data_IF_961177929032
#
_entry.id   IF_961177929032
#
_cell.length_a   1.000
_cell.length_b   1.000
_cell.length_c   1.000
_cell.angle_alpha   90.00
_cell.angle_beta   90.00
_cell.angle_gamma   90.00
#
_symmetry.space_group_name_H-M   'P 1'
#
loop_
_entity.id
_entity.type
_entity.pdbx_description
1 polymer ?
#
# COMPACT_ATOMS: atom_id res chain seq x y z
N UNK A 1 28.75 6.72 12.23
CA UNK A 1 27.59 6.29 11.13
C UNK A 1 28.35 4.51 10.61
N UNK A 2 27.58 4.06 11.52
CA UNK A 2 27.93 2.56 10.97
C UNK A 2 27.58 2.06 9.74
N UNK A 3 28.38 1.37 8.66
CA UNK A 3 27.98 1.27 7.58
C UNK A 3 27.10 -0.20 7.78
N UNK A 4 25.84 -0.31 7.53
CA UNK A 4 25.10 -1.40 7.44
C UNK A 4 25.44 -1.43 5.87
N UNK A 5 25.86 -2.85 6.26
CA UNK A 5 26.50 -3.76 4.62
C UNK A 5 24.82 -4.65 4.49
N UNK A 6 23.89 -3.42 3.26
CA UNK A 6 22.69 -4.73 3.02
C UNK A 6 23.86 -5.79 2.25
N UNK A 7 23.70 -6.74 2.49
CA UNK A 7 24.31 -8.15 2.00
C UNK A 7 22.61 -8.59 0.57
N UNK A 8 23.24 -8.27 -0.59
CA UNK A 8 21.98 -8.47 -1.29
C UNK A 8 20.66 -9.95 -1.87
N UNK A 9 19.47 -9.76 -1.47
CA UNK A 9 18.93 -11.00 -1.49
C UNK A 9 19.38 -12.07 -2.85
N UNK A 10 19.79 -13.29 -2.38
CA UNK A 10 20.13 -14.25 -3.19
C UNK A 10 18.71 -14.70 -3.20
N UNK A 11 18.20 -15.05 -4.47
CA UNK A 11 17.39 -15.55 -5.06
C UNK A 11 18.07 -17.39 -4.77
N UNK A 12 17.71 -18.43 -4.07
CA UNK A 12 18.33 -19.43 -4.30
C UNK A 12 17.45 -20.18 -4.62
N UNK A 13 17.52 -20.28 -5.69
CA UNK A 13 16.19 -21.77 -6.45
C UNK A 13 16.82 -23.14 -5.90
N UNK A 14 15.98 -24.00 -5.58
CA UNK A 14 16.21 -25.38 -5.04
C UNK A 14 15.77 -25.89 -3.57
N UNK A 15 14.60 -26.89 -4.37
CA UNK A 15 13.83 -27.29 -3.15
C UNK A 15 12.13 -26.53 -2.09
N UNK A 16 11.38 -26.78 -2.30
CA UNK A 16 10.25 -26.07 -1.71
C UNK A 16 10.05 -26.79 -0.55
N UNK A 17 10.11 -25.89 0.46
CA UNK A 17 9.70 -26.18 1.90
C UNK A 17 10.38 -24.99 2.92
N UNK A 18 8.96 -25.08 3.83
CA UNK A 18 9.00 -24.03 4.88
C UNK A 18 10.77 -23.69 5.61
N UNK A 19 11.49 -24.75 5.21
CA UNK A 19 12.46 -23.97 6.06
C UNK A 19 13.71 -23.27 5.08
N UNK A 20 13.69 -23.16 3.29
CA UNK A 20 14.15 -22.51 2.48
C UNK A 20 14.44 -20.98 2.78
N UNK A 21 15.82 -20.77 2.96
CA UNK A 21 16.30 -19.13 3.41
C UNK A 21 15.68 -18.48 1.76
N UNK A 22 14.78 -17.49 2.08
CA UNK A 22 14.30 -16.58 0.59
C UNK A 22 15.36 -15.18 0.76
N UNK A 23 15.74 -14.75 1.99
CA UNK A 23 16.35 -13.46 2.19
C UNK A 23 17.42 -13.51 3.75
N UNK A 24 18.11 -12.71 3.06
CA UNK A 24 19.38 -12.52 4.78
C UNK A 24 19.01 -11.24 4.96
N UNK A 25 19.28 -10.60 6.40
CA UNK A 25 19.08 -9.23 6.63
C UNK A 25 20.15 -9.29 7.57
N UNK A 26 20.97 -8.83 7.91
CA UNK A 26 22.77 -9.07 8.91
C UNK A 26 22.90 -10.20 9.17
N UNK A 27 22.78 -11.11 9.78
CA UNK A 27 22.74 -12.44 10.42
C UNK A 27 22.02 -13.54 10.71
N UNK A 28 20.48 -13.11 9.97
CA UNK A 28 19.51 -13.81 10.35
C UNK A 28 19.18 -14.10 8.76
N UNK A 29 18.51 -15.31 9.03
CA UNK A 29 18.09 -16.15 7.59
C UNK A 29 16.54 -15.60 7.73
N UNK A 30 15.55 -15.19 6.91
CA UNK A 30 14.58 -15.52 6.75
C UNK A 30 14.56 -16.58 5.91
N UNK A 31 12.90 -17.71 6.14
CA UNK A 31 12.81 -18.44 5.62
C UNK A 31 11.65 -18.34 5.22
N UNK A 32 11.15 -18.96 3.98
CA UNK A 32 9.81 -19.26 3.41
C UNK A 32 8.52 -19.08 3.79
N UNK A 33 8.89 -19.93 5.52
CA UNK A 33 8.05 -20.47 6.02
C UNK A 33 7.61 -19.17 6.94
N UNK A 34 8.55 -18.49 7.67
CA UNK A 34 8.77 -16.82 7.70
C UNK A 34 8.04 -15.91 7.06
N UNK A 35 7.58 -16.19 6.00
CA UNK A 35 7.37 -14.93 4.69
C UNK A 35 5.51 -15.51 4.94
N UNK A 36 5.49 -16.96 4.70
CA UNK A 36 4.05 -17.48 4.92
C UNK A 36 3.07 -17.21 6.03
N UNK A 37 3.92 -17.35 7.18
CA UNK A 37 3.75 -16.95 8.02
C UNK A 37 3.17 -15.64 8.61
N UNK A 38 3.83 -14.76 8.30
CA UNK A 38 3.77 -13.07 8.39
C UNK A 38 2.51 -12.90 7.77
N UNK A 39 2.87 -13.05 6.24
CA UNK A 39 1.53 -12.82 5.08
C UNK A 39 -0.07 -13.17 5.98
N UNK A 40 0.00 -14.45 6.13
CA UNK A 40 -1.21 -15.05 7.12
C UNK A 40 -1.82 -14.48 8.33
N UNK A 41 -0.69 -14.39 8.94
CA UNK A 41 -0.93 -13.82 10.63
C UNK A 41 -0.72 -12.86 11.00
N UNK A 42 0.55 -11.53 10.30
CA UNK A 42 0.83 -10.44 10.72
C UNK A 42 0.16 -9.29 9.16
N UNK A 43 0.03 -9.67 8.07
CA UNK A 43 -0.68 -8.61 7.42
C UNK A 43 -2.19 -9.28 7.22
N UNK A 44 -2.48 -10.65 7.42
CA UNK A 44 -3.97 -11.22 7.18
C UNK A 44 -3.91 -10.97 5.42
N UNK A 45 -3.15 -11.22 4.48
CA UNK A 45 -3.06 -11.41 3.07
C UNK A 45 -2.13 -12.59 2.40
N UNK A 46 -3.07 -12.82 1.03
CA UNK A 46 -1.93 -13.66 0.47
C UNK A 46 -1.09 -12.90 -0.37
N UNK A 47 -0.41 -12.23 -0.71
CA UNK A 47 0.35 -11.07 -1.04
C UNK A 47 1.49 -11.70 -0.47
N UNK A 48 2.30 -12.50 -0.84
CA UNK A 48 3.57 -13.00 -0.73
C UNK A 48 4.81 -11.84 -0.63
N UNK A 49 5.03 -11.00 -1.86
CA UNK A 49 5.62 -9.94 -2.35
C UNK A 49 5.09 -8.95 -1.24
N UNK A 50 4.52 -8.35 -0.69
CA UNK A 50 4.33 -7.27 -0.09
C UNK A 50 4.84 -7.68 1.74
N UNK A 51 4.44 -9.27 1.63
CA UNK A 51 4.99 -9.90 2.84
C UNK A 51 6.50 -10.20 3.17
N UNK A 52 7.29 -10.03 2.18
CA UNK A 52 8.35 -10.07 1.81
C UNK A 52 8.96 -8.75 2.23
N UNK A 53 8.25 -7.46 1.71
CA UNK A 53 8.99 -6.39 1.80
C UNK A 53 8.39 -5.48 3.29
N UNK A 54 7.77 -6.06 3.71
CA UNK A 54 7.29 -5.65 5.01
C UNK A 54 8.20 -6.50 6.23
N UNK A 55 8.06 -7.69 5.42
CA UNK A 55 9.15 -8.76 7.31
C UNK A 55 10.56 -7.90 6.74
N UNK A 56 10.84 -7.91 5.67
CA UNK A 56 12.35 -7.19 5.16
C UNK A 56 12.61 -5.76 5.92
N UNK A 57 11.28 -4.88 6.13
CA UNK A 57 11.38 -3.45 6.93
C UNK A 57 11.67 -3.57 8.39
N UNK A 58 10.79 -4.74 8.76
CA UNK A 58 10.63 -5.18 10.41
C UNK A 58 12.30 -5.53 10.55
N UNK A 59 13.10 -6.54 10.24
CA UNK A 59 14.33 -7.25 10.90
C UNK A 59 15.31 -5.54 10.02
N UNK A 60 15.32 -5.00 9.50
CA UNK A 60 16.24 -3.78 9.14
C UNK A 60 15.73 -2.74 10.16
N UNK A 61 14.54 -2.85 10.92
CA UNK A 61 14.36 -2.18 12.12
C UNK A 61 15.43 -2.67 13.39
N UNK A 62 15.32 -3.85 13.27
CA UNK A 62 16.11 -4.66 14.57
C UNK A 62 17.32 -4.56 14.19
N UNK A 63 18.03 -4.35 13.25
CA UNK A 63 19.62 -4.33 12.89
C UNK A 63 19.56 -2.89 13.32
N UNK A 64 18.79 -2.04 12.77
CA UNK A 64 19.12 -0.64 13.22
C UNK A 64 19.12 -0.08 14.42
N UNK A 65 18.33 -0.41 14.92
CA UNK A 65 18.01 -0.44 16.48
C UNK A 65 19.49 -1.30 17.05
N UNK A 66 19.73 -2.27 17.06
CA UNK A 66 20.93 -2.68 17.37
C UNK A 66 22.56 -2.10 17.19
N UNK A 67 22.24 -1.17 15.67
CA UNK A 67 23.49 -0.48 15.57
C UNK A 67 23.48 1.12 16.27
N UNK A 68 22.40 1.38 16.86
CA UNK A 68 22.35 2.29 17.61
C UNK A 68 22.18 1.98 18.93
N UNK A 69 22.66 0.64 19.43
CA UNK A 69 22.71 0.28 20.97
C UNK A 69 21.21 0.63 21.53
N UNK A 70 20.13 0.44 20.70
CA UNK A 70 18.88 0.98 21.51
C UNK A 70 18.25 -0.75 21.64
N UNK A 71 17.49 -1.02 23.11
CA UNK A 71 17.29 -2.33 23.30
C UNK A 71 15.85 -2.38 24.11
N UNK A 72 14.95 -3.13 23.86
CA UNK A 72 13.54 -2.65 24.65
C UNK A 72 14.33 -2.94 26.02
N UNK A 73 13.13 -1.80 26.70
CA UNK A 73 13.16 -1.94 28.21
C UNK A 73 12.77 -2.92 28.76
N UNK A 74 12.61 -2.95 30.17
CA UNK A 74 11.43 -4.23 30.85
C UNK A 74 10.11 -4.33 30.67
N UNK A 75 9.48 -3.12 30.73
CA UNK A 75 8.96 -3.22 30.50
C UNK A 75 8.17 -3.37 29.11
N UNK A 76 8.45 -2.66 27.58
CA UNK A 76 8.17 -3.09 26.44
C UNK A 76 8.67 -4.75 26.58
N UNK A 77 9.67 -5.36 26.99
CA UNK A 77 9.92 -6.67 26.82
C UNK A 77 8.93 -7.78 27.17
N UNK A 78 8.14 -7.34 28.47
CA UNK A 78 7.26 -8.03 29.07
C UNK A 78 5.95 -7.77 28.40
N UNK A 79 5.97 -6.68 27.51
CA UNK A 79 4.47 -6.18 26.98
C UNK A 79 4.84 -7.64 25.48
N UNK A 80 6.01 -7.61 24.83
CA UNK A 80 6.22 -8.10 23.27
C UNK A 80 5.91 -9.62 24.30
N UNK A 81 6.28 -10.54 25.21
CA UNK A 81 5.99 -11.51 25.61
C UNK A 81 4.81 -11.92 25.97
N UNK A 82 4.00 -11.07 26.41
CA UNK A 82 2.56 -11.20 26.54
C UNK A 82 1.97 -11.03 25.26
N UNK A 83 2.24 -10.29 24.51
CA UNK A 83 1.34 -10.36 23.10
C UNK A 83 1.66 -11.67 22.29
N UNK A 84 2.66 -12.11 22.10
CA UNK A 84 2.91 -13.56 21.89
C UNK A 84 2.25 -14.34 22.68
N UNK A 85 1.73 -14.62 23.82
CA UNK A 85 1.30 -15.34 24.44
C UNK A 85 0.22 -14.96 24.22
N UNK A 86 -0.73 -13.69 24.19
CA UNK A 86 -2.01 -14.16 23.59
C UNK A 86 -2.15 -14.36 22.18
N UNK A 87 -1.23 -14.17 21.36
CA UNK A 87 -0.99 -14.40 19.70
C UNK A 87 -1.45 -16.16 20.48
N UNK A 88 -0.42 -17.23 21.06
CA UNK A 88 -0.68 -18.60 21.16
C UNK A 88 -2.08 -18.73 21.76
N UNK A 89 -2.72 -17.89 22.84
CA UNK A 89 -3.91 -18.21 23.25
C UNK A 89 -4.92 -17.91 22.33
N UNK A 90 -5.25 -17.39 21.00
CA UNK A 90 -6.34 -17.32 20.24
C UNK A 90 -6.07 -18.27 19.31
N UNK A 91 -4.81 -19.20 19.50
CA UNK A 91 -4.70 -19.83 18.37
C UNK A 91 -5.13 -20.97 18.90
N UNK A 92 -5.66 -21.43 20.31
CA UNK A 92 -6.17 -22.51 21.00
C UNK A 92 -5.35 -22.96 22.29
N UNK A 93 -4.77 -22.13 22.36
CA UNK A 93 -3.99 -22.56 23.62
C UNK A 93 -2.27 -22.41 23.45
N UNK A 94 -1.30 -22.09 24.35
CA UNK A 94 -0.19 -22.55 24.04
C UNK A 94 0.68 -23.53 22.86
N UNK A 95 0.13 -24.77 23.50
CA UNK A 95 0.31 -26.10 22.96
C UNK A 95 -0.12 -25.83 21.29
N UNK A 96 -1.23 -25.05 20.94
CA UNK A 96 -1.61 -25.56 19.62
C UNK A 96 -1.26 -23.87 18.81
N UNK A 97 -0.48 -22.76 19.51
CA UNK A 97 0.73 -21.78 19.02
C UNK A 97 1.50 -22.38 18.88
N UNK A 98 2.25 -23.44 19.85
CA UNK A 98 3.75 -23.57 19.59
C UNK A 98 3.77 -24.54 18.43
N UNK A 99 2.56 -25.17 18.37
CA UNK A 99 2.88 -26.20 16.78
C UNK A 99 2.70 -25.37 15.40
N UNK A 100 1.50 -24.46 15.68
CA UNK A 100 1.28 -23.62 14.52
C UNK A 100 2.91 -22.98 14.21
N UNK A 101 4.05 -22.42 14.74
CA UNK A 101 5.31 -21.65 14.69
C UNK A 101 5.73 -22.66 14.40
N UNK A 102 5.57 -23.92 14.98
CA UNK A 102 6.55 -24.76 14.47
C UNK A 102 6.49 -25.15 13.12
N UNK A 103 5.08 -25.60 11.94
CA UNK A 103 4.94 -25.69 11.19
C UNK A 103 5.37 -24.27 10.60
N UNK A 104 5.44 -23.65 10.60
CA UNK A 104 6.22 -22.16 9.79
C UNK A 104 7.63 -22.31 9.64
N UNK A 105 7.83 -23.28 10.51
CA UNK A 105 9.58 -22.94 11.40
C UNK A 105 9.72 -21.34 11.65
N UNK A 106 8.71 -20.91 12.24
CA UNK A 106 8.68 -19.59 13.29
C UNK A 106 9.41 -19.88 14.57
N UNK A 107 10.27 -19.38 15.12
CA UNK A 107 10.64 -19.74 16.25
C UNK A 107 10.76 -18.72 17.14
N UNK A 108 10.84 -18.16 18.26
CA UNK A 108 10.88 -17.60 18.91
C UNK A 108 11.77 -15.97 18.90
N UNK A 109 12.52 -16.46 18.19
CA UNK A 109 13.27 -14.88 17.77
C UNK A 109 12.67 -14.21 16.28
N UNK A 110 11.72 -15.29 15.89
CA UNK A 110 11.59 -14.84 14.66
C UNK A 110 9.97 -13.69 15.30
N UNK A 111 9.16 -14.55 15.84
CA UNK A 111 7.93 -13.98 16.37
C UNK A 111 8.46 -12.59 17.07
N UNK A 112 9.50 -12.56 18.29
CA UNK A 112 9.45 -11.80 18.66
C UNK A 112 10.38 -10.54 18.16
N UNK A 113 10.82 -10.69 17.07
CA UNK A 113 11.44 -9.64 15.97
C UNK A 113 10.23 -8.69 15.31
N UNK A 114 8.99 -9.92 14.56
CA UNK A 114 7.87 -9.61 13.98
C UNK A 114 7.08 -8.71 15.31
N UNK A 115 6.96 -8.74 16.28
CA UNK A 115 6.16 -8.15 17.19
C UNK A 115 6.71 -6.91 18.00
N UNK A 116 7.94 -6.90 18.28
CA UNK A 116 8.62 -5.71 18.53
C UNK A 116 9.13 -4.87 18.06
N UNK A 117 8.54 -5.01 16.58
CA UNK A 117 9.53 -3.87 15.38
C UNK A 117 8.58 -2.96 15.53
N UNK A 118 7.27 -2.52 15.76
CA UNK A 118 6.99 -0.96 15.96
C UNK A 118 7.15 -0.04 17.43
N UNK A 119 7.84 -1.33 18.57
CA UNK A 119 8.76 -0.25 19.44
C UNK A 119 10.02 -0.18 18.81
N UNK A 120 10.06 -0.44 18.09
CA UNK A 120 12.02 -0.63 17.81
C UNK A 120 11.55 0.73 17.18
N UNK A 121 10.87 0.50 15.89
CA UNK A 121 10.41 1.88 14.83
C UNK A 121 10.35 3.04 15.69
N UNK A 122 9.54 3.09 16.79
CA UNK A 122 9.43 4.15 17.78
C UNK A 122 10.50 5.02 18.49
N UNK A 123 11.19 3.84 18.92
CA UNK A 123 12.64 3.94 19.67
C UNK A 123 13.48 5.02 18.99
N UNK A 124 13.95 4.26 17.93
CA UNK A 124 14.45 4.40 16.83
C UNK A 124 14.66 6.14 16.07
N UNK A 125 12.70 6.17 15.80
CA UNK A 125 12.76 7.42 15.46
C UNK A 125 13.24 8.88 16.50
N UNK A 126 12.70 8.19 17.64
CA UNK A 126 12.81 9.51 18.89
C UNK A 126 14.60 9.32 19.03
N UNK A 127 15.10 8.48 18.95
CA UNK A 127 16.54 8.60 18.69
C UNK A 127 17.29 9.67 17.99
N UNK A 128 16.67 9.42 16.62
CA UNK A 128 17.01 9.88 15.04
C UNK A 128 16.80 12.18 15.28
N UNK A 129 16.09 12.46 16.49
CA UNK A 129 16.29 13.56 16.43
C UNK A 129 15.34 13.91 15.12
N UNK A 130 14.49 13.43 14.62
CA UNK A 130 14.26 13.82 14.03
C UNK A 130 13.01 15.33 13.99
N UNK A 131 13.71 16.36 13.08
CA UNK A 131 12.67 17.33 13.46
C UNK A 131 11.57 17.71 12.84
N UNK A 132 10.50 17.20 13.58
CA UNK A 132 8.92 17.81 12.52
C UNK A 132 9.35 18.70 11.38
N UNK A 133 8.43 18.13 10.19
CA UNK A 133 8.88 18.73 9.04
C UNK A 133 8.25 20.14 9.12
N UNK A 134 8.40 21.30 9.03
CA UNK A 134 7.67 22.30 9.10
C UNK A 134 6.61 22.56 7.98
N UNK A 135 5.36 23.40 8.28
CA UNK A 135 4.54 23.76 7.44
C UNK A 135 4.15 23.46 5.96
N UNK A 136 5.82 24.28 5.55
CA UNK A 136 6.03 24.74 4.47
C UNK A 136 6.57 23.53 3.75
N UNK A 137 7.40 22.82 4.45
CA UNK A 137 8.02 21.32 3.85
C UNK A 137 6.71 20.36 3.72
N UNK A 138 5.65 20.47 4.50
CA UNK A 138 4.27 19.30 4.32
C UNK A 138 3.82 20.10 3.11
N UNK A 139 3.92 21.39 3.24
CA UNK A 139 3.29 21.64 1.79
C UNK A 139 3.57 21.57 0.83
N UNK A 140 4.89 21.60 0.24
CA UNK A 140 5.72 21.54 -0.33
C UNK A 140 5.91 19.70 -0.82
N UNK A 141 5.79 19.05 0.06
CA UNK A 141 6.05 17.85 -0.31
C UNK A 141 4.54 17.28 -0.72
N UNK A 142 3.52 17.77 -0.57
CA UNK A 142 1.80 17.38 -0.66
C UNK A 142 2.01 18.15 -2.25
N UNK A 143 2.35 18.86 -2.54
CA UNK A 143 2.39 19.68 -4.07
C UNK A 143 3.70 18.31 -4.70
N UNK A 144 4.29 18.21 -4.54
CA UNK A 144 5.55 17.49 -5.34
C UNK A 144 4.82 16.31 -5.93
N UNK A 145 4.13 15.60 -4.51
CA UNK A 145 4.05 14.23 -4.70
C UNK A 145 2.25 13.92 -4.53
N UNK A 146 1.09 14.47 -4.61
CA UNK A 146 0.13 14.67 -5.19
C UNK A 146 -0.33 15.03 -6.06
N UNK A 147 -1.54 13.75 -7.01
CA UNK A 147 -2.20 14.68 -8.42
C UNK A 147 -3.44 14.72 -7.52
N UNK A 148 -4.08 15.65 -7.91
CA UNK A 148 -5.40 16.02 -7.96
C UNK A 148 -6.62 15.46 -9.38
N UNK A 149 -7.41 15.40 -9.40
CA UNK A 149 -8.11 14.74 -10.79
C UNK A 149 -9.88 15.02 -10.60
N UNK A 150 -10.56 15.55 -11.61
CA UNK A 150 -11.84 15.00 -11.40
C UNK A 150 -12.23 14.28 -12.51
N UNK A 151 -12.99 13.26 -12.27
CA UNK A 151 -13.57 12.23 -13.62
C UNK A 151 -14.90 12.01 -13.83
N UNK A 152 -15.36 11.44 -14.48
CA UNK A 152 -16.31 10.96 -14.82
C UNK A 152 -16.49 9.82 -15.46
N UNK A 153 -16.72 8.76 -14.95
CA UNK A 153 -16.82 6.99 -15.43
C UNK A 153 -18.31 7.20 -15.97
N UNK A 154 -18.01 6.29 -17.07
CA UNK A 154 -18.86 5.28 -17.44
C UNK A 154 -18.87 3.66 -17.70
N UNK A 155 -19.36 3.44 -17.19
CA UNK A 155 -18.97 1.72 -16.27
C UNK A 155 -19.30 0.49 -17.55
N UNK A 156 -18.07 -0.32 -17.38
CA UNK A 156 -18.53 -1.23 -18.00
C UNK A 156 -18.99 -2.77 -17.37
N UNK A 157 -19.61 -1.80 -16.42
CA UNK A 157 -20.40 -3.32 -15.23
C UNK A 157 -21.67 -2.77 -15.14
N UNK A 158 -23.01 -3.53 -15.01
CA UNK A 158 -24.05 -3.69 -14.20
C UNK A 158 -23.97 -2.97 -12.86
N UNK A 159 -24.38 -2.40 -12.79
CA UNK A 159 -24.31 -1.66 -11.08
C UNK A 159 -25.21 -2.10 -10.25
N UNK A 160 -26.02 -2.87 -10.63
CA UNK A 160 -26.68 -3.95 -9.79
C UNK A 160 -26.12 -5.31 -9.60
N UNK A 161 -25.73 -5.65 -10.06
CA UNK A 161 -25.11 -7.31 -10.26
C UNK A 161 -23.33 -7.43 -10.49
N UNK A 162 -23.24 -6.21 -10.26
CA UNK A 162 -21.35 -6.23 -10.73
C UNK A 162 -20.81 -6.78 -12.16
N UNK A 163 -21.15 -7.68 -13.13
CA UNK A 163 -21.09 -8.36 -13.94
C UNK A 163 -21.24 -7.55 -15.08
N UNK A 164 -20.07 -7.86 -16.05
CA UNK A 164 -19.80 -7.45 -17.46
C UNK A 164 -20.99 -7.02 -18.44
N UNK A 165 -20.68 -5.74 -18.72
CA UNK A 165 -21.69 -5.86 -19.98
C UNK A 165 -21.75 -6.25 -20.65
N UNK A 166 -22.93 -6.45 -22.10
CA UNK A 166 -22.68 -7.73 -23.46
C UNK A 166 -22.12 -6.69 -24.47
N UNK A 167 -21.74 -7.03 -25.63
CA UNK A 167 -21.04 -6.35 -26.63
C UNK A 167 -21.81 -5.27 -27.03
N UNK A 168 -22.98 -5.14 -27.02
CA UNK A 168 -23.78 -4.10 -27.55
C UNK A 168 -23.59 -2.70 -26.66
N UNK A 169 -23.81 -3.02 -25.05
CA UNK A 169 -23.98 -1.92 -24.26
C UNK A 169 -22.68 -1.51 -23.75
N UNK A 170 -21.22 -2.51 -24.31
CA UNK A 170 -19.79 -2.07 -23.92
C UNK A 170 -19.79 -1.11 -25.46
N UNK A 171 -19.92 -1.28 -26.74
CA UNK A 171 -20.15 -0.38 -27.91
C UNK A 171 -20.86 1.03 -27.30
N UNK A 172 -22.16 1.01 -27.03
CA UNK A 172 -22.52 2.33 -26.17
C UNK A 172 -22.00 2.79 -25.36
N UNK A 173 -21.50 2.15 -24.01
CA UNK A 173 -20.43 2.77 -23.69
C UNK A 173 -19.09 3.46 -23.84
N UNK A 174 -18.38 2.61 -24.96
CA UNK A 174 -17.51 3.50 -25.37
C UNK A 174 -17.92 4.84 -26.43
N UNK A 175 -19.21 4.67 -26.74
CA UNK A 175 -19.15 5.95 -27.38
C UNK A 175 -19.69 6.99 -26.87
N UNK A 176 -20.40 6.59 -25.88
CA UNK A 176 -20.78 7.79 -24.93
C UNK A 176 -19.56 8.51 -24.19
N UNK A 177 -18.65 7.38 -23.77
CA UNK A 177 -17.38 8.03 -23.35
C UNK A 177 -16.37 8.77 -24.31
N UNK A 178 -16.72 8.39 -25.77
CA UNK A 178 -15.51 9.12 -26.31
C UNK A 178 -16.81 10.74 -26.93
N UNK A 179 -17.95 10.66 -26.95
CA UNK A 179 -18.46 11.77 -27.32
C UNK A 179 -18.77 12.64 -25.94
N UNK A 180 -18.31 12.59 -24.89
CA UNK A 180 -17.51 13.38 -23.97
C UNK A 180 -16.89 13.77 -23.46
N UNK A 181 -15.78 12.84 -23.71
CA UNK A 181 -14.29 13.49 -24.50
C UNK A 181 -14.45 14.52 -25.01
N UNK A 182 -14.98 14.46 -26.06
CA UNK A 182 -14.66 15.31 -27.19
C UNK A 182 -15.20 16.53 -26.36
N UNK A 183 -16.63 16.46 -26.28
CA UNK A 183 -17.46 17.82 -25.54
C UNK A 183 -16.94 18.59 -24.29
N UNK A 184 -16.18 17.67 -23.48
CA UNK A 184 -15.10 18.03 -22.33
C UNK A 184 -14.05 19.25 -22.91
N UNK A 185 -13.19 18.52 -24.11
CA UNK A 185 -12.15 19.04 -24.59
C UNK A 185 -12.26 20.04 -25.32
N UNK A 186 -13.88 20.77 -26.13
CA UNK A 186 -14.39 21.33 -26.75
C UNK A 186 -14.61 22.85 -25.85
N UNK A 187 -14.14 22.46 -24.13
CA UNK A 187 -14.49 23.48 -23.39
C UNK A 187 -16.08 23.68 -22.69
N UNK A 188 -16.98 22.61 -22.42
CA UNK A 188 -18.10 22.06 -21.91
C UNK A 188 -17.70 22.40 -20.20
N UNK A 189 -18.46 22.92 -19.94
CA UNK A 189 -18.33 22.96 -18.21
C UNK A 189 -18.18 21.07 -17.76
N UNK A 190 -17.06 20.68 -17.02
CA UNK A 190 -16.65 19.79 -16.87
C UNK A 190 -17.51 18.84 -15.64
N UNK A 191 -18.03 20.13 -14.51
CA UNK A 191 -18.68 19.73 -13.37
C UNK A 191 -20.29 19.53 -13.73
N UNK A 192 -20.75 19.92 -15.21
CA UNK A 192 -21.95 20.05 -15.49
C UNK A 192 -21.81 18.82 -16.02
N UNK A 193 -20.75 18.23 -16.63
CA UNK A 193 -20.79 16.66 -18.00
C UNK A 193 -20.85 15.53 -16.72
N UNK A 194 -19.85 15.74 -14.83
CA UNK A 194 -20.28 15.14 -13.54
C UNK A 194 -21.35 14.89 -13.48
N UNK A 195 -22.36 15.60 -13.58
CA UNK A 195 -23.18 15.65 -12.78
C UNK A 195 -24.47 15.15 -13.44
N UNK A 196 -23.85 14.96 -15.04
CA UNK A 196 -25.23 14.58 -16.33
C UNK A 196 -24.81 12.80 -16.69
N UNK A 197 -23.36 12.70 -16.33
CA UNK A 197 -22.82 11.09 -16.75
C UNK A 197 -22.13 10.65 -15.57
N UNK A 198 -21.50 10.68 -14.81
CA UNK A 198 -20.81 10.32 -14.11
C UNK A 198 -21.37 9.27 -13.08
N UNK A 199 -21.14 7.85 -13.27
CA UNK A 199 -21.90 6.70 -12.55
C UNK A 199 -20.88 6.47 -11.62
N UNK A 200 -19.57 7.08 -11.19
CA UNK A 200 -18.66 6.94 -9.77
C UNK A 200 -19.74 8.21 -8.58
N UNK A 201 -19.97 6.71 -7.62
CA UNK A 201 -20.51 7.53 -6.82
C UNK A 201 -19.46 8.24 -5.46
N UNK A 202 -18.31 7.73 -5.61
CA UNK A 202 -17.01 8.61 -4.95
C UNK A 202 -17.06 10.01 -5.28
N UNK A 203 -17.31 10.43 -6.86
CA UNK A 203 -17.41 11.98 -7.42
C UNK A 203 -18.27 13.01 -6.49
N UNK A 204 -19.28 12.53 -6.13
CA UNK A 204 -20.37 12.97 -4.88
C UNK A 204 -19.56 13.36 -3.34
N UNK A 205 -18.90 12.51 -3.21
CA UNK A 205 -18.26 13.24 -2.34
C UNK A 205 -16.90 13.85 -1.85
N UNK A 206 -16.25 14.04 -3.81
CA UNK A 206 -15.26 14.38 -3.75
C UNK A 206 -15.76 15.71 -5.04
N UNK A 207 -15.97 17.03 -4.64
CA UNK A 207 -16.84 17.78 -5.58
C UNK A 207 -15.58 18.43 -6.28
N UNK A 208 -14.45 18.99 -5.08
CA UNK A 208 -13.18 19.39 -5.19
C UNK A 208 -11.97 18.62 -6.13
N UNK A 209 -12.45 17.63 -6.20
CA UNK A 209 -11.77 16.48 -6.91
C UNK A 209 -11.07 15.13 -6.03
N UNK A 210 -10.42 13.97 -6.73
CA UNK A 210 -9.88 13.07 -5.45
C UNK A 210 -8.40 13.53 -5.53
N UNK A 211 -7.62 13.86 -4.54
CA UNK A 211 -6.39 14.02 -4.23
C UNK A 211 -5.74 12.26 -3.93
N UNK A 212 -4.59 12.49 -4.87
CA UNK A 212 -3.85 10.43 -4.70
C UNK A 212 -2.54 10.86 -4.52
N UNK A 213 -1.86 9.82 -4.37
CA UNK A 213 -0.45 9.85 -4.27
C UNK A 213 -0.19 8.39 -5.19
N UNK A 214 0.87 7.79 -5.47
CA UNK A 214 1.38 6.67 -6.35
C UNK A 214 0.84 5.66 -5.31
N UNK A 215 -0.20 4.46 -5.91
CA UNK A 215 -0.74 3.49 -5.73
C UNK A 215 -2.24 3.47 -5.07
N UNK A 216 -2.51 4.91 -4.86
CA UNK A 216 -4.28 4.65 -4.41
C UNK A 216 -5.34 4.45 -5.74
N UNK A 217 -4.53 4.80 -6.45
CA UNK A 217 -5.50 4.27 -7.45
C UNK A 217 -5.56 3.49 -8.51
N UNK A 218 -6.62 2.72 -9.54
CA UNK A 218 -6.08 1.73 -10.67
C UNK A 218 -4.78 2.43 -11.16
N UNK A 219 -4.06 1.50 -12.11
CA UNK A 219 -2.90 2.30 -12.42
C UNK A 219 -3.56 2.86 -14.07
N UNK A 220 -4.24 2.19 -14.48
CA UNK A 220 -4.97 3.11 -15.65
C UNK A 220 -5.13 4.62 -15.33
N UNK A 221 -5.73 4.46 -14.52
CA UNK A 221 -6.42 6.37 -13.74
C UNK A 221 -5.06 6.84 -13.49
N UNK A 222 -4.24 6.43 -12.88
CA UNK A 222 -2.72 7.07 -12.59
C UNK A 222 -1.67 7.36 -13.88
N UNK A 223 -1.57 6.49 -14.43
CA UNK A 223 -0.50 6.73 -15.62
C UNK A 223 -1.04 7.75 -16.55
N UNK A 224 -3.01 7.42 -16.46
CA UNK A 224 -3.62 8.86 -17.98
C UNK A 224 -3.55 9.73 -16.81
N UNK A 225 -3.75 10.00 -15.46
CA UNK A 225 -3.39 11.77 -14.73
C UNK A 225 -2.10 12.11 -15.14
N UNK A 226 -1.05 11.16 -14.97
CA UNK A 226 0.31 11.70 -14.50
C UNK A 226 0.68 12.11 -16.39
N UNK A 227 0.31 11.43 -17.70
CA UNK A 227 0.94 11.60 -18.97
C UNK A 227 0.32 12.74 -19.51
N UNK A 228 -0.63 13.82 -18.55
CA UNK A 228 -1.08 15.20 -18.65
C UNK A 228 -0.94 16.19 -17.67
N UNK A 229 -0.92 17.28 -18.47
CA UNK A 229 -0.77 18.70 -17.52
C UNK A 229 -2.17 18.95 -16.82
N UNK A 230 -1.88 20.10 -15.68
CA UNK A 230 -3.29 20.44 -15.27
C UNK A 230 -3.76 21.05 -16.14
N UNK A 231 -5.13 21.03 -15.54
CA UNK A 231 -6.29 21.81 -16.58
C UNK A 231 -6.42 20.92 -17.78
N UNK A 232 -5.40 19.80 -18.48
CA UNK A 232 -5.72 19.22 -19.39
C UNK A 232 -6.90 17.82 -18.89
N UNK A 233 -7.56 17.27 -20.05
CA UNK A 233 -8.35 16.46 -20.46
C UNK A 233 -8.00 14.72 -21.26
N UNK A 234 -8.04 13.77 -20.49
CA UNK A 234 -7.80 12.43 -21.23
C UNK A 234 -8.83 11.46 -20.72
N UNK A 235 -8.49 10.42 -20.93
CA UNK A 235 -9.56 9.15 -21.10
C UNK A 235 -8.48 7.73 -20.53
N UNK A 236 -8.76 7.50 -19.62
CA UNK A 236 -8.16 5.73 -20.01
C UNK A 236 -9.49 4.68 -19.54
N UNK A 237 -9.15 3.31 -20.14
CA UNK A 237 -10.18 2.69 -19.37
C UNK A 237 -9.39 1.44 -18.47
N UNK A 238 -10.04 1.18 -17.38
CA UNK A 238 -9.65 0.27 -16.38
C UNK A 238 -10.79 -0.80 -16.25
N UNK A 239 -10.74 -1.96 -15.55
CA UNK A 239 -11.77 -3.00 -15.11
C UNK A 239 -13.43 -2.41 -14.46
N UNK A 240 -13.33 -0.95 -14.36
CA UNK A 240 -14.62 -0.40 -13.89
C UNK A 240 -15.25 0.33 -15.60
N UNK A 241 -14.54 0.30 -15.90
CA UNK A 241 -15.19 1.19 -17.36
C UNK A 241 -14.21 2.00 -17.96
N UNK A 242 -14.94 3.86 -18.28
CA UNK A 242 -14.08 4.61 -19.31
C UNK A 242 -14.15 5.78 -18.10
N UNK A 243 -12.77 6.45 -18.02
CA UNK A 243 -12.46 7.24 -17.11
C UNK A 243 -12.02 8.54 -18.10
N UNK A 244 -12.98 9.51 -18.08
CA UNK A 244 -12.89 10.75 -18.44
C UNK A 244 -12.33 11.74 -17.51
N UNK A 245 -10.79 12.04 -17.66
CA UNK A 245 -10.08 12.37 -16.50
C UNK A 245 -9.46 14.14 -16.81
N UNK A 246 -9.72 15.05 -15.74
CA UNK A 246 -9.56 16.58 -16.03
C UNK A 246 -8.44 15.99 -14.52
N UNK A 247 -7.06 16.39 -15.36
CA UNK A 247 -6.29 17.13 -14.22
C UNK A 247 -6.21 18.32 -13.77
N UNK A 248 -6.20 18.34 -12.35
CA UNK A 248 -6.33 19.70 -11.61
C UNK A 248 -4.72 20.01 -11.17
N UNK A 249 -4.52 21.55 -11.01
CA UNK A 249 -3.71 21.78 -10.45
C UNK A 249 -3.65 21.98 -9.25
N UNK A 250 -2.44 21.57 -7.97
CA UNK A 250 -2.71 21.44 -6.61
C UNK A 250 -1.77 23.08 -6.10
N UNK A 251 -2.29 23.49 -5.14
CA UNK A 251 -1.61 24.56 -4.57
C UNK A 251 -1.04 24.29 -2.85
N UNK A 252 -0.49 25.34 -2.83
CA UNK A 252 -0.16 24.93 -1.13
C UNK A 252 -1.46 25.46 0.26
N UNK A 253 -2.37 25.81 -1.04
CA UNK A 253 -3.92 25.98 0.33
C UNK A 253 -4.35 24.69 0.00
N UNK A 254 -4.23 23.53 -0.68
CA UNK A 254 -5.33 22.40 -0.74
C UNK A 254 -4.30 21.47 0.14
N UNK A 255 -3.35 22.07 0.84
CA UNK A 255 -2.57 20.74 1.80
C UNK A 255 -3.14 21.10 3.19
#
# INVERSE_FOLDING_TARGET
IASVSLIGAMLLAGCSGNGQTVMKIGDTNITEGAVNFFANYGMGTEDVDAAVDNLKKEYLLKEVAKAMDITLTDDEAKQVKSTISNFKAQQGGKKAGDKLLKKYGVDDDIIETIISASTYSQQVMDQLDVAEPTDDEVKQYFVDNYLRAKHILISTKDMTTGADLDEDKLAEAEKKANEILERAKNGEDFDALIKEYNEDPGMESNQDGYFFTDGEMVSEFEDATKSIEPGEITMCKSDYGYHIIKRLPIDESDS
#
